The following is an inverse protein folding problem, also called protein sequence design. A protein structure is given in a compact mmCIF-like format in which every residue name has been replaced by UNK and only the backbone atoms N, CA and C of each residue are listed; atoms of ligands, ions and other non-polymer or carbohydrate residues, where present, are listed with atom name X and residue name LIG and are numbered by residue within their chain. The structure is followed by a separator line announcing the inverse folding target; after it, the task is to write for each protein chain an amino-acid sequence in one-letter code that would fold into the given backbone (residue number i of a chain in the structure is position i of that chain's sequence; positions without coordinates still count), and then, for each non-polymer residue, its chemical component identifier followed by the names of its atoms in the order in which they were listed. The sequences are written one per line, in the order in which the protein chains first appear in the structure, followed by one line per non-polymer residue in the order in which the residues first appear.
data_IF_527956199963
#
_entry.id   IF_527956199963
#
_cell.length_a   1.000
_cell.length_b   1.000
_cell.length_c   1.000
_cell.angle_alpha   90.00
_cell.angle_beta   90.00
_cell.angle_gamma   90.00
#
_symmetry.space_group_name_H-M   'P 1'
#
loop_
_entity.id
_entity.type
_entity.pdbx_description
1 polymer ?
#
# COMPACT_ATOMS: atom_id res chain seq x y z
N UNK A 1 8.30 -3.16 -1.17
CA UNK A 1 7.49 -2.62 -0.40
C UNK A 1 8.33 -2.55 0.82
N UNK A 2 7.65 -1.12 1.22
CA UNK A 2 7.94 -0.40 2.64
C UNK A 2 7.31 -1.56 3.77
N UNK A 3 5.87 -1.76 3.79
CA UNK A 3 5.81 -2.31 4.83
C UNK A 3 5.73 -3.93 5.00
N UNK A 4 6.92 -4.35 3.81
CA UNK A 4 7.36 -5.79 4.08
C UNK A 4 8.67 -5.88 5.10
N UNK A 5 9.41 -4.97 5.34
CA UNK A 5 10.58 -4.93 5.81
C UNK A 5 10.09 -4.22 7.39
N UNK A 6 8.90 -3.51 7.67
CA UNK A 6 8.79 -3.13 9.24
C UNK A 6 7.54 -2.42 9.14
N UNK A 7 7.00 -2.02 10.72
CA UNK A 7 5.57 -1.48 10.51
C UNK A 7 5.90 -0.48 10.72
N UNK A 8 5.29 0.83 10.15
CA UNK A 8 5.11 2.11 9.89
C UNK A 8 3.72 2.97 10.40
N UNK A 9 4.36 3.94 11.21
CA UNK A 9 2.88 5.00 11.29
C UNK A 9 2.23 5.90 10.04
N UNK A 10 1.39 6.56 10.04
CA UNK A 10 1.04 7.47 8.82
C UNK A 10 1.86 8.36 8.62
N UNK A 11 2.34 8.96 9.78
CA UNK A 11 3.65 9.84 9.65
C UNK A 11 4.75 9.42 8.99
N UNK A 12 5.58 8.55 9.10
CA UNK A 12 7.01 7.78 8.78
C UNK A 12 6.01 7.23 7.43
N UNK A 13 5.20 7.25 7.24
CA UNK A 13 4.80 6.57 5.83
C UNK A 13 5.23 7.86 4.45
N UNK A 14 4.22 9.02 5.37
CA UNK A 14 4.53 10.12 4.45
C UNK A 14 5.46 10.93 4.19
N UNK A 15 6.68 10.90 5.63
CA UNK A 15 8.05 11.15 5.28
C UNK A 15 8.74 10.13 4.35
N UNK A 16 8.51 8.80 4.21
CA UNK A 16 9.56 7.87 3.22
C UNK A 16 8.77 7.89 1.92
N UNK A 17 7.39 7.84 2.00
CA UNK A 17 7.20 8.03 0.33
C UNK A 17 7.35 9.66 -0.23
N UNK A 18 7.54 10.57 0.46
CA UNK A 18 7.65 12.06 0.34
C UNK A 18 6.22 12.58 -0.11
N UNK A 19 5.03 12.06 0.08
CA UNK A 19 3.52 12.22 0.24
C UNK A 19 2.76 12.57 0.96
N UNK A 20 1.51 13.99 0.85
CA UNK A 20 0.66 14.64 1.68
C UNK A 20 0.20 13.37 2.66
N UNK A 21 -0.04 14.20 3.97
CA UNK A 21 -0.65 13.15 5.42
C UNK A 21 -1.70 12.41 4.96
N UNK A 22 -2.32 13.40 4.68
CA UNK A 22 -4.08 13.12 4.48
C UNK A 22 -3.94 12.02 2.95
N UNK A 23 -3.34 12.21 2.06
CA UNK A 23 -3.19 11.60 0.88
C UNK A 23 -2.95 10.11 1.63
N UNK A 24 -1.79 10.08 2.19
CA UNK A 24 -1.74 8.44 3.21
C UNK A 24 -2.66 7.96 3.48
N UNK A 25 -2.70 8.74 4.43
CA UNK A 25 -4.03 8.25 5.70
C UNK A 25 -5.43 7.62 4.80
N UNK A 26 -5.34 8.14 4.13
CA UNK A 26 -6.93 8.47 2.96
C UNK A 26 -6.49 6.90 2.43
N UNK A 27 -5.54 6.03 1.96
CA UNK A 27 -4.68 5.37 1.36
C UNK A 27 -4.85 4.11 1.83
N UNK A 28 -4.34 4.11 3.50
CA UNK A 28 -3.81 3.42 5.07
C UNK A 28 -5.40 2.98 5.12
N UNK A 29 -6.72 3.74 5.06
CA UNK A 29 -7.74 3.23 5.18
C UNK A 29 -8.86 2.58 4.43
N UNK A 30 -8.20 2.55 3.19
CA UNK A 30 -8.39 1.74 2.08
C UNK A 30 -7.69 0.58 1.87
N UNK A 31 -6.55 0.28 1.90
CA UNK A 31 -6.31 -0.70 2.04
C UNK A 31 -6.42 -1.34 3.32
N UNK A 32 -6.71 -1.18 4.73
CA UNK A 32 -7.09 -1.64 5.77
C UNK A 32 -8.77 -2.19 5.42
N UNK A 33 -9.70 -1.15 4.78
CA UNK A 33 -10.83 -2.11 4.49
C UNK A 33 -10.82 -2.77 3.45
N UNK A 34 -9.95 -3.59 2.65
CA UNK A 34 -9.92 -4.25 1.95
C UNK A 34 -8.57 -5.59 2.22
N UNK A 35 -8.72 -5.56 3.97
CA UNK A 35 -7.60 -6.66 4.61
C UNK A 35 -6.13 -6.90 3.66
N UNK A 36 -5.81 -5.61 3.17
CA UNK A 36 -4.40 -5.22 2.73
C UNK A 36 -3.38 -5.51 3.44
N UNK A 37 -3.38 -4.41 4.51
CA UNK A 37 -2.95 -4.16 5.80
C UNK A 37 -4.00 -4.06 7.17
N UNK A 38 -3.42 -4.01 8.27
CA UNK A 38 -3.74 -4.92 9.65
C UNK A 38 -3.26 -2.64 10.04
N UNK A 39 -4.03 -2.40 11.14
CA UNK A 39 -3.84 -1.43 11.85
C UNK A 39 -4.02 -1.61 13.36
N UNK A 40 -2.61 -1.18 14.07
CA UNK A 40 -2.21 -1.47 15.71
C UNK A 40 -2.58 0.09 16.48
N UNK A 41 -3.78 0.18 17.34
CA UNK A 41 -3.36 1.61 17.83
C UNK A 41 -4.83 2.03 17.36
N UNK A 42 -4.96 3.33 17.97
CA UNK A 42 -5.44 4.61 18.03
C UNK A 42 -5.55 5.65 17.62
N UNK A 43 -5.89 6.14 16.31
CA UNK A 43 -5.89 7.28 15.85
C UNK A 43 -4.45 7.95 15.41
N UNK A 44 -3.56 8.26 16.13
CA UNK A 44 -2.83 9.26 16.00
C UNK A 44 -1.23 8.29 16.08
N UNK A 45 -1.17 7.03 16.48
CA UNK A 45 -0.19 6.99 16.93
C UNK A 45 -0.13 4.72 16.00
N UNK A 46 -1.46 5.10 15.54
CA UNK A 46 -1.63 3.91 14.37
C UNK A 46 -0.44 3.14 13.77
N UNK A 47 0.01 1.93 14.00
CA UNK A 47 1.01 1.07 12.85
C UNK A 47 0.13 0.49 12.63
N UNK A 48 1.01 0.31 11.25
CA UNK A 48 0.10 -0.88 10.11
C UNK A 48 1.42 -1.34 9.59
N UNK A 49 0.66 -2.87 9.50
CA UNK A 49 2.03 -4.05 8.98
C UNK A 49 0.86 -4.38 7.86
N UNK A 50 1.41 -5.33 7.36
CA UNK A 50 1.10 -6.27 6.43
C UNK A 50 -0.14 -7.59 6.76
N UNK A 51 -1.39 -7.19 6.01
CA UNK A 51 -2.15 -8.86 6.56
C UNK A 51 -1.20 -10.08 6.16
N UNK A 52 -1.84 -11.09 7.07
CA UNK A 52 -1.10 -12.75 6.70
C UNK A 52 -1.93 -12.82 5.21
N UNK A 53 -3.13 -12.52 4.99
CA UNK A 53 -3.59 -12.31 3.42
C UNK A 53 -2.81 -11.92 2.63
N UNK A 54 -2.36 -10.56 2.82
CA UNK A 54 -1.34 -10.38 1.58
C UNK A 54 -0.08 -11.08 1.66
N UNK A 55 0.83 -10.96 2.89
CA UNK A 55 1.95 -11.72 3.12
C UNK A 55 2.08 -12.57 2.15
N UNK A 56 0.97 -13.71 2.24
CA UNK A 56 0.73 -15.26 1.91
C UNK A 56 0.90 -14.93 0.39
N UNK A 57 -0.05 -13.98 -0.13
CA UNK A 57 -0.74 -13.66 -1.55
C UNK A 57 0.48 -12.02 -2.20
N UNK A 58 1.52 -12.06 -1.86
CA UNK A 58 2.59 -11.23 -2.14
C UNK A 58 2.89 -10.82 -3.87
N UNK A 59 3.33 -12.43 -4.09
CA UNK A 59 3.82 -12.71 -5.50
C UNK A 59 2.43 -12.42 -6.75
N UNK A 60 1.34 -12.82 -5.67
CA UNK A 60 0.31 -12.12 -6.76
C UNK A 60 -0.21 -11.01 -6.91
N UNK A 61 0.20 -10.07 -5.75
CA UNK A 61 -0.03 -8.46 -6.04
C UNK A 61 1.13 -8.35 -7.37
N UNK A 62 2.64 -8.68 -6.96
CA UNK A 62 3.27 -8.24 -7.79
C UNK A 62 2.80 -8.57 -9.28
N UNK A 63 2.77 -9.43 -9.69
CA UNK A 63 2.01 -10.52 -10.96
C UNK A 63 0.73 -9.66 -11.27
N UNK A 64 -0.12 -9.15 -10.68
CA UNK A 64 -0.94 -8.19 -11.09
C UNK A 64 -0.70 -6.85 -11.15
N UNK A 65 0.39 -6.19 -10.86
CA UNK A 65 0.53 -4.84 -10.82
C UNK A 65 1.84 -4.85 -12.10
N UNK A 66 2.23 -5.73 -12.90
CA UNK A 66 2.96 -6.18 -13.75
C UNK A 66 2.13 -6.35 -15.49
N UNK A 67 1.01 -6.98 -14.68
CA UNK A 67 -0.15 -6.71 -15.90
C UNK A 67 -0.76 -5.79 -15.94
N UNK A 68 -1.01 -5.16 -14.65
CA UNK A 68 -1.68 -3.56 -15.11
C UNK A 68 -0.87 -2.58 -16.06
N UNK A 69 0.50 -2.58 -15.62
CA UNK A 69 1.28 -1.86 -16.44
C UNK A 69 1.53 -2.00 -17.66
N UNK A 70 1.85 -3.55 -17.97
CA UNK A 70 1.68 -3.93 -19.21
C UNK A 70 0.01 -3.22 -20.42
N UNK A 71 -0.97 -3.69 -19.57
CA UNK A 71 -2.08 -2.85 -20.42
C UNK A 71 -2.20 -1.50 -20.67
N UNK A 72 -1.42 -0.50 -19.23
CA UNK A 72 -1.88 1.07 -19.32
C UNK A 72 -0.97 1.24 -20.46
N UNK A 73 0.40 0.70 -20.55
CA UNK A 73 1.56 1.77 -21.33
C UNK A 73 1.20 0.77 -22.95
N UNK A 74 0.38 -0.59 -23.31
CA UNK A 74 0.02 -0.66 -24.53
C UNK A 74 -0.89 0.27 -25.08
N UNK A 75 -1.47 0.70 -24.22
CA UNK A 75 -2.90 1.91 -24.67
C UNK A 75 -2.12 3.36 -25.00
N UNK A 76 -0.70 3.70 -24.55
CA UNK A 76 0.02 5.07 -25.23
C UNK A 76 0.55 4.93 -26.36
N UNK A 77 0.65 3.47 -26.87
CA UNK A 77 1.12 3.17 -28.30
C UNK A 77 0.41 3.55 -29.66
N UNK A 78 -1.03 4.17 -29.35
CA UNK A 78 -2.29 4.33 -30.32
C UNK A 78 -2.55 5.63 -30.17
N UNK A 79 -1.44 7.00 -29.70
CA UNK A 79 -1.94 8.15 -30.28
C UNK A 79 -0.59 9.06 -31.00
#
# INVERSE_FOLDING_TARGET
MLLLERSYNTHQLAQELDLDYKAVQHHMKVLEKNNMILKLGDKYGAIFHLSTFLEVNISALDMAIDKLDWKINQKKVYL
#
